data_IF_396547960248
#
_entry.id   IF_396547960248
#
_cell.length_a   1.000
_cell.length_b   1.000
_cell.length_c   1.000
_cell.angle_alpha   90.00
_cell.angle_beta   90.00
_cell.angle_gamma   90.00
#
_symmetry.space_group_name_H-M   'P 1'
#
loop_
_entity.id
_entity.type
_entity.pdbx_description
1 polymer ?
#
# COMPACT_ATOMS: atom_id res chain seq x y z
N UNK A 1 3.52 2.07 0.82
CA UNK A 1 3.99 2.66 1.98
C UNK A 1 4.00 4.07 2.53
N UNK A 2 3.53 4.08 3.75
CA UNK A 2 3.13 5.21 4.77
C UNK A 2 4.39 5.63 5.02
N UNK A 3 4.43 7.58 5.41
CA UNK A 3 5.43 7.83 5.97
C UNK A 3 5.30 7.19 7.60
N UNK A 4 6.24 7.21 8.16
CA UNK A 4 6.75 6.93 9.48
C UNK A 4 5.90 7.95 10.80
N UNK A 5 5.27 8.81 10.51
CA UNK A 5 4.39 9.70 10.84
C UNK A 5 2.78 9.38 10.93
N UNK A 6 2.57 8.07 9.97
CA UNK A 6 1.18 8.19 10.01
C UNK A 6 1.02 6.94 10.84
N UNK A 7 -0.02 6.71 11.78
CA UNK A 7 -0.74 6.05 12.66
C UNK A 7 -0.85 4.64 12.30
N UNK A 8 -0.80 3.75 12.96
CA UNK A 8 -1.22 2.49 12.73
C UNK A 8 -2.64 2.10 12.48
N UNK A 9 -3.77 3.42 12.86
CA UNK A 9 -5.15 3.12 12.78
C UNK A 9 -5.48 4.39 11.42
N UNK A 10 -4.73 4.86 10.84
CA UNK A 10 -4.63 6.07 10.16
C UNK A 10 -4.15 4.83 8.34
N UNK A 11 -3.03 3.89 9.08
CA UNK A 11 -3.14 2.64 7.99
C UNK A 11 -3.66 2.00 7.86
N UNK A 12 -4.45 1.33 8.55
CA UNK A 12 -5.77 0.20 9.18
C UNK A 12 -7.15 1.37 7.93
N UNK A 13 -7.28 2.64 8.28
CA UNK A 13 -8.57 2.98 7.78
C UNK A 13 -8.32 3.11 5.96
N UNK A 14 -6.76 3.85 5.82
CA UNK A 14 -6.98 3.44 4.19
C UNK A 14 -6.91 1.91 3.61
N UNK A 15 -6.58 1.04 3.88
CA UNK A 15 -6.94 -0.49 3.97
C UNK A 15 -8.55 -0.80 3.94
N UNK A 16 -9.27 -0.38 4.68
CA UNK A 16 -10.47 -0.36 4.72
C UNK A 16 -11.04 -0.03 3.93
N UNK A 17 -10.86 1.51 3.31
CA UNK A 17 -11.17 2.08 1.90
C UNK A 17 -10.49 1.17 0.30
N UNK A 18 -9.22 0.87 0.93
CA UNK A 18 -9.35 -0.59 -0.41
C UNK A 18 -10.20 -1.36 -0.76
N UNK A 19 -10.30 -2.28 0.56
CA UNK A 19 -11.39 -3.09 0.27
C UNK A 19 -13.21 -3.02 0.53
N UNK A 20 -13.40 -1.36 0.61
CA UNK A 20 -14.60 -1.05 0.01
C UNK A 20 -14.77 -0.18 -1.31
N UNK A 21 -13.33 -0.10 -1.60
CA UNK A 21 -13.46 0.44 -2.88
C UNK A 21 -13.34 -0.80 -4.31
N UNK A 22 -13.20 -2.11 -3.91
CA UNK A 22 -13.21 -3.10 -4.98
C UNK A 22 -11.91 -3.30 -5.29
N UNK A 23 -10.36 -2.79 -3.85
CA UNK A 23 -9.67 -3.55 -4.00
C UNK A 23 -9.29 -4.75 -2.84
N UNK A 24 -8.35 -5.48 -2.55
CA UNK A 24 -8.19 -6.51 -1.80
C UNK A 24 -6.83 -6.30 -0.99
N UNK A 25 -6.65 -5.81 0.12
CA UNK A 25 -5.45 -6.21 0.88
C UNK A 25 -5.07 -7.01 1.33
N UNK A 26 -3.99 -7.30 0.59
CA UNK A 26 -3.16 -9.39 1.03
C UNK A 26 -2.64 -9.04 2.27
N UNK A 27 -1.59 -8.43 2.36
CA UNK A 27 -0.85 -8.13 3.69
C UNK A 27 -0.50 -6.95 4.47
N UNK A 28 -0.74 -6.96 5.96
CA UNK A 28 0.24 -5.56 6.53
C UNK A 28 1.40 -6.06 6.63
N UNK A 29 2.18 -4.71 6.78
CA UNK A 29 3.98 -4.71 6.93
C UNK A 29 3.86 -4.67 8.73
N UNK A 30 4.25 -5.11 9.70
CA UNK A 30 4.18 -5.16 11.19
C UNK A 30 5.49 -4.78 11.67
N UNK A 31 6.83 -4.22 10.82
CA UNK A 31 7.86 -3.44 10.68
C UNK A 31 8.23 -1.72 10.42
N UNK A 32 7.40 -1.82 9.37
CA UNK A 32 7.19 -0.85 8.61
C UNK A 32 5.50 -0.32 8.08
N UNK A 33 5.41 1.13 8.44
CA UNK A 33 3.85 1.82 8.15
C UNK A 33 3.79 1.08 7.04
N UNK A 34 3.11 0.28 6.45
CA UNK A 34 2.05 -0.25 5.03
C UNK A 34 1.49 -1.33 5.19
N UNK A 35 0.79 -1.62 4.06
CA UNK A 35 0.09 -2.79 3.41
C UNK A 35 0.46 -3.12 1.88
N UNK A 36 0.73 -4.35 1.38
CA UNK A 36 0.37 -5.05 0.22
C UNK A 36 -0.85 -5.08 0.31
N UNK A 37 -1.57 -4.66 -1.39
CA UNK A 37 -3.05 -5.02 -1.97
C UNK A 37 -3.05 -4.52 -3.33
N UNK A 38 -4.45 -5.47 -4.10
CA UNK A 38 -4.47 -5.38 -4.80
C UNK A 38 -5.28 -4.12 -4.88
N UNK A 39 -5.51 -3.51 -5.78
CA UNK A 39 -6.04 -2.10 -5.91
C UNK A 39 -6.63 -1.92 -7.35
N UNK A 40 -7.72 -1.07 -7.51
CA UNK A 40 -7.90 -0.25 -8.80
C UNK A 40 -7.12 0.63 -9.07
N UNK A 41 -7.04 0.97 -10.51
CA UNK A 41 -6.78 2.11 -11.31
C UNK A 41 -6.95 3.44 -10.38
N UNK A 42 -8.33 3.27 -10.76
CA UNK A 42 -8.94 4.71 -9.87
C UNK A 42 -8.47 4.80 -8.57
N UNK A 43 -7.98 3.77 -7.56
CA UNK A 43 -7.13 3.75 -6.30
C UNK A 43 -6.44 4.08 -6.79
N UNK A 44 -5.65 3.55 -7.77
CA UNK A 44 -3.68 3.76 -7.81
C UNK A 44 -3.81 5.14 -8.12
N UNK A 45 -4.36 5.89 -9.06
CA UNK A 45 -4.42 7.34 -8.94
C UNK A 45 -4.56 8.06 -8.02
N UNK A 46 -5.27 7.78 -7.08
CA UNK A 46 -5.69 7.91 -5.84
C UNK A 46 -4.47 8.44 -4.86
N UNK A 47 -4.14 6.97 -4.60
CA UNK A 47 -2.62 6.55 -3.74
C UNK A 47 -1.36 7.64 -3.79
N UNK A 48 -1.00 7.37 -5.57
CA UNK A 48 0.14 8.29 -5.94
C UNK A 48 -0.66 9.78 -5.91
N UNK A 49 -1.53 10.65 -6.08
CA UNK A 49 -1.75 11.42 -5.60
C UNK A 49 -1.66 12.19 -4.20
N UNK A 50 -1.68 10.93 -3.10
CA UNK A 50 -0.87 11.15 -1.64
C UNK A 50 0.41 11.06 -1.48
N UNK A 51 1.19 10.40 -2.58
CA UNK A 51 2.62 10.54 -2.37
C UNK A 51 3.53 11.57 -2.47
N UNK A 52 4.02 11.48 -1.43
CA UNK A 52 4.76 12.84 -0.75
C UNK A 52 4.36 13.58 0.25
N UNK A 53 2.56 13.41 0.74
CA UNK A 53 2.30 13.78 1.74
C UNK A 53 2.10 12.63 2.89
N UNK A 54 1.47 11.89 3.02
CA UNK A 54 0.79 10.79 3.83
C UNK A 54 1.78 9.57 3.11
N UNK A 55 1.98 9.09 1.92
CA UNK A 55 2.31 8.21 1.31
C UNK A 55 3.68 8.70 1.28
N UNK A 56 4.82 7.81 1.33
CA UNK A 56 6.32 7.49 1.26
C UNK A 56 6.50 6.87 -0.34
N UNK A 57 5.95 5.79 -0.48
CA UNK A 57 5.65 5.25 -1.92
C UNK A 57 4.53 3.87 -1.50
N UNK A 58 4.85 4.45 -3.36
CA UNK A 58 3.65 3.31 -4.19
C UNK A 58 4.38 2.15 -5.01
N UNK A 59 4.67 1.02 -5.37
CA UNK A 59 5.13 0.44 -5.96
C UNK A 59 4.51 -1.41 -6.69
N UNK A 60 4.64 -1.50 -8.11
CA UNK A 60 3.51 -2.77 -8.06
C UNK A 60 4.48 -4.14 -7.44
N UNK A 61 4.17 -4.60 -7.15
CA UNK A 61 4.39 -6.33 -6.33
C UNK A 61 5.44 -6.84 -7.78
N UNK A 62 6.26 -7.29 -7.50
CA UNK A 62 7.75 -7.65 -7.82
C UNK A 62 7.80 -8.79 -7.74
N UNK A 63 7.67 -9.85 -8.93
CA UNK A 63 8.04 -11.43 -8.47
C UNK A 63 9.43 -11.70 -8.58
N UNK A 64 10.28 -11.71 -7.43
CA UNK A 64 11.61 -12.54 -7.16
C UNK A 64 11.61 -13.79 -7.33
N UNK A 65 12.69 -13.73 -9.12
CA UNK A 65 13.37 -15.34 -9.44
C UNK A 65 14.40 -15.29 -8.83
N UNK A 66 14.60 -16.21 -8.33
CA UNK A 66 15.69 -17.37 -8.27
C UNK A 66 16.66 -17.13 -9.39
N UNK A 67 17.88 -16.88 -9.53
CA UNK A 67 18.85 -16.47 -10.68
C UNK A 67 19.67 -18.06 -10.39
N UNK A 68 19.43 -19.07 -10.58
CA UNK A 68 20.02 -20.29 -10.42
C UNK A 68 21.51 -20.37 -11.18
N UNK A 69 22.63 -20.47 -10.77
CA UNK A 69 24.11 -20.26 -11.24
C UNK A 69 23.84 -21.70 -12.06
#
# INVERSE_FOLDING_TARGET
>A
MFKDNVSEDQIKEYAAQVNNGGGEVTQFYGIIPGFAAKITEDQFQQFQSLQGDIIESIEPDQMVTTQSE
#
